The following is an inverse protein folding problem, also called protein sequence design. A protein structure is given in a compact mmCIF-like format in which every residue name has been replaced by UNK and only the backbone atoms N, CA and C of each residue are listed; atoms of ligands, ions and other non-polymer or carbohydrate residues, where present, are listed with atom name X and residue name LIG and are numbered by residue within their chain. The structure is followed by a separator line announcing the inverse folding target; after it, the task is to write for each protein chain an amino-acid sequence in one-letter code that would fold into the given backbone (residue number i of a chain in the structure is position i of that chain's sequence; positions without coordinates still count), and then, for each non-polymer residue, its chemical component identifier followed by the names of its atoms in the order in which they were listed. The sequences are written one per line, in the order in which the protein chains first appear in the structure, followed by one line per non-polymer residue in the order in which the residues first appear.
data_IF_975907206798
#
_entry.id   IF_975907206798
#
_cell.length_a   1.000
_cell.length_b   1.000
_cell.length_c   1.000
_cell.angle_alpha   90.00
_cell.angle_beta   90.00
_cell.angle_gamma   90.00
#
_symmetry.space_group_name_H-M   'P 1'
#
loop_
_entity.id
_entity.type
_entity.pdbx_description
1 polymer ?
#
# COMPACT_ATOMS: atom_id res chain seq x y z
N UNK A 1 24.01 21.31 -5.66
CA UNK A 1 23.44 21.28 -5.69
C UNK A 1 23.22 21.40 -6.26
N UNK A 2 22.97 20.77 -5.39
CA UNK A 2 22.52 20.35 -5.62
C UNK A 2 22.33 20.20 -5.88
N UNK A 3 22.70 20.12 -5.81
CA UNK A 3 21.82 19.47 -5.66
C UNK A 3 21.37 19.22 -6.06
N UNK A 4 21.48 19.26 -6.01
CA UNK A 4 21.01 18.97 -5.88
C UNK A 4 20.60 18.78 -6.31
N UNK A 5 20.79 18.88 -6.38
CA UNK A 5 20.23 18.63 -6.23
C UNK A 5 19.99 18.33 -6.69
N UNK A 6 19.92 18.31 -6.78
CA UNK A 6 19.68 17.75 -7.09
C UNK A 6 19.09 17.07 -7.68
N UNK A 7 19.05 17.30 -6.99
CA UNK A 7 17.85 16.88 -7.06
C UNK A 7 17.39 16.62 -7.75
N UNK A 8 17.81 16.62 -8.11
CA UNK A 8 16.78 16.79 -7.93
C UNK A 8 16.14 16.75 -8.54
N UNK A 9 15.78 16.29 -8.20
CA UNK A 9 15.60 16.27 -9.11
C UNK A 9 14.95 15.55 -9.36
N UNK A 10 14.88 15.63 -9.14
CA UNK A 10 14.65 15.09 -9.00
C UNK A 10 13.35 14.25 -9.31
N UNK A 11 13.45 14.43 -8.99
CA UNK A 11 12.50 13.64 -8.69
C UNK A 11 11.77 13.29 -8.97
N UNK A 12 11.68 13.18 -8.81
CA UNK A 12 10.51 12.76 -8.57
C UNK A 12 9.39 12.67 -8.62
N UNK A 13 8.95 13.01 -8.80
CA UNK A 13 8.04 13.12 -8.73
C UNK A 13 7.17 12.95 -8.27
N UNK A 14 6.82 12.64 -8.54
CA UNK A 14 6.25 12.11 -7.89
C UNK A 14 4.77 12.07 -8.38
N UNK A 15 4.55 12.00 -7.64
CA UNK A 15 3.46 11.71 -7.84
C UNK A 15 2.92 12.71 -7.28
N UNK A 16 1.84 12.69 -7.88
CA UNK A 16 0.49 13.24 -7.54
C UNK A 16 0.80 13.74 -6.47
N UNK A 17 1.10 14.72 -6.23
CA UNK A 17 1.27 14.63 -5.10
C UNK A 17 2.27 14.30 -4.78
N UNK A 18 2.76 14.55 -4.40
CA UNK A 18 3.79 14.14 -3.97
C UNK A 18 4.39 14.49 -3.15
N UNK A 19 4.69 14.67 -3.15
CA UNK A 19 5.19 14.15 -2.68
C UNK A 19 6.22 14.13 -1.87
N UNK A 20 6.54 14.42 -1.88
CA UNK A 20 7.50 14.21 -1.49
C UNK A 20 7.99 13.68 -0.83
N UNK A 21 8.36 13.10 -0.83
CA UNK A 21 8.76 13.10 -0.17
C UNK A 21 9.93 12.01 0.01
N UNK A 22 10.38 12.43 0.09
CA UNK A 22 11.07 11.79 0.09
C UNK A 22 12.04 11.11 0.74
N UNK A 23 12.40 11.78 1.71
CA UNK A 23 13.05 11.22 2.16
C UNK A 23 12.22 9.83 3.05
N UNK A 24 12.56 9.00 3.38
CA UNK A 24 11.66 7.96 3.45
C UNK A 24 12.58 7.31 4.43
N UNK A 25 11.83 7.34 6.03
CA UNK A 25 12.40 6.77 6.88
C UNK A 25 12.98 4.89 6.54
N UNK A 26 14.12 4.19 6.59
CA UNK A 26 14.13 2.97 6.44
C UNK A 26 12.94 2.55 7.25
N UNK A 27 12.95 2.57 8.18
CA UNK A 27 12.02 2.03 9.70
C UNK A 27 10.27 1.96 9.25
N UNK A 28 10.06 2.57 8.62
CA UNK A 28 8.51 2.62 8.33
C UNK A 28 7.83 2.46 7.08
N UNK A 29 7.24 1.94 6.94
CA UNK A 29 6.47 2.11 5.01
C UNK A 29 5.79 3.49 4.77
N UNK A 30 6.38 3.88 3.57
CA UNK A 30 6.39 5.27 3.07
C UNK A 30 4.53 5.03 2.68
N UNK A 31 3.58 5.31 3.23
CA UNK A 31 2.32 5.23 3.24
C UNK A 31 1.77 6.09 2.29
N UNK A 32 1.38 6.61 0.86
CA UNK A 32 0.57 7.41 0.62
C UNK A 32 -1.28 7.27 0.36
N UNK A 33 -1.46 7.96 0.22
CA UNK A 33 -3.03 8.10 0.28
C UNK A 33 -3.84 7.36 -1.02
N UNK A 34 -4.72 6.22 -0.56
CA UNK A 34 -5.48 5.35 -1.38
C UNK A 34 -5.81 6.11 -2.40
N UNK A 35 -6.50 5.78 -3.55
CA UNK A 35 -7.34 6.00 -4.46
C UNK A 35 -7.52 5.25 -5.35
N UNK A 36 -8.37 5.38 -6.05
CA UNK A 36 -8.21 3.63 -7.44
C UNK A 36 -7.18 4.82 -8.34
N UNK A 37 -7.18 6.02 -8.71
CA UNK A 37 -6.28 6.06 -10.12
C UNK A 37 -4.47 5.71 -9.21
N UNK A 38 -4.63 5.67 -8.38
CA UNK A 38 -2.95 5.59 -7.18
C UNK A 38 -3.24 4.51 -7.50
N UNK A 39 -3.60 3.40 -7.30
CA UNK A 39 -3.22 2.54 -7.76
C UNK A 39 -3.44 1.73 -9.36
N UNK A 40 -4.07 2.51 -9.82
CA UNK A 40 -4.02 2.30 -12.04
C UNK A 40 -2.60 2.78 -12.04
N UNK A 41 -1.71 4.05 -11.66
CA UNK A 41 -0.84 4.71 -11.87
C UNK A 41 0.29 3.48 -11.87
N UNK A 42 0.36 3.08 -9.87
CA UNK A 42 1.02 2.26 -10.07
C UNK A 42 1.62 0.81 -10.89
N UNK A 43 0.21 0.39 -10.94
CA UNK A 43 0.58 -0.81 -11.92
C UNK A 43 0.61 -0.60 -13.35
N UNK A 44 0.18 0.87 -13.76
CA UNK A 44 0.85 0.82 -15.31
C UNK A 44 2.53 0.97 -14.84
N UNK A 45 3.11 1.60 -14.15
CA UNK A 45 4.46 1.71 -13.83
C UNK A 45 5.08 -0.14 -13.79
N UNK A 46 4.15 -0.78 -13.95
CA UNK A 46 4.85 -2.18 -13.31
C UNK A 46 5.15 -2.60 -12.11
N UNK A 47 4.47 -2.02 -10.74
CA UNK A 47 4.86 -2.00 -9.81
C UNK A 47 3.53 -2.83 -9.25
N UNK A 48 3.68 -3.49 -7.86
CA UNK A 48 2.39 -3.82 -7.01
C UNK A 48 2.45 -3.00 -6.34
N UNK A 49 0.75 -3.48 -5.65
CA UNK A 49 0.13 -2.14 -4.80
C UNK A 49 0.29 -3.04 -3.52
N UNK A 50 0.20 -2.61 -2.56
CA UNK A 50 -0.47 -2.73 -1.33
C UNK A 50 -1.20 -2.07 -0.47
N UNK A 51 -2.28 -2.05 -0.20
CA UNK A 51 -3.46 -1.32 0.06
C UNK A 51 -4.08 -2.13 1.45
N UNK A 52 -3.56 -0.74 2.34
CA UNK A 52 -4.61 -0.58 4.00
C UNK A 52 -5.78 0.03 4.24
N UNK A 53 -6.58 -0.81 4.03
CA UNK A 53 -7.72 0.06 4.84
C UNK A 53 -8.13 0.22 6.33
N UNK A 54 -8.30 1.26 6.60
CA UNK A 54 -7.87 1.50 8.11
C UNK A 54 -8.51 2.07 9.03
N UNK A 55 -8.79 2.45 10.08
CA UNK A 55 -9.68 3.34 10.89
C UNK A 55 -9.18 3.72 12.18
N UNK A 56 -9.00 4.74 12.70
CA UNK A 56 -8.30 5.05 13.86
C UNK A 56 -9.19 4.38 15.10
N UNK A 57 -10.26 3.98 14.83
CA UNK A 57 -10.96 3.00 16.03
C UNK A 57 -11.08 2.13 16.10
N UNK A 58 -10.21 1.15 15.25
CA UNK A 58 -10.63 -0.04 14.19
C UNK A 58 -9.15 -1.30 15.14
N UNK A 59 -9.24 -1.58 16.54
CA UNK A 59 -8.24 -2.49 16.99
C UNK A 59 -7.53 -3.44 16.27
N UNK A 60 -8.06 -4.15 15.44
CA UNK A 60 -7.88 -5.06 14.70
C UNK A 60 -6.59 -4.68 13.86
N UNK A 61 -7.35 -3.23 13.34
CA UNK A 61 -6.08 -2.59 12.45
C UNK A 61 -4.53 -2.17 12.78
N UNK A 62 -4.95 -1.85 14.06
CA UNK A 62 -3.94 -1.38 14.53
C UNK A 62 -2.80 -2.39 14.85
N UNK A 63 -3.77 -3.74 15.74
CA UNK A 63 -2.84 -5.04 15.98
C UNK A 63 -2.18 -5.70 14.28
N UNK A 64 -2.92 -5.87 13.27
CA UNK A 64 -2.23 -5.97 12.30
C UNK A 64 -1.09 -5.01 11.61
N UNK A 65 -1.34 -3.70 11.93
CA UNK A 65 -0.25 -2.86 11.45
C UNK A 65 1.08 -3.17 12.36
N UNK A 66 0.96 -3.33 13.50
CA UNK A 66 2.28 -3.23 14.74
C UNK A 66 2.55 -4.81 14.44
N UNK A 67 1.62 -6.33 14.70
CA UNK A 67 2.50 -6.75 14.33
C UNK A 67 2.67 -7.59 12.70
N UNK A 68 2.18 -7.10 12.15
CA UNK A 68 2.85 -8.03 11.11
C UNK A 68 2.88 -7.05 9.48
N UNK A 69 2.52 -5.51 9.43
CA UNK A 69 2.54 -4.72 8.44
C UNK A 69 4.07 -4.17 9.14
N UNK A 70 4.20 -3.47 9.34
CA UNK A 70 5.23 -2.65 9.91
C UNK A 70 5.91 -3.32 10.77
N UNK A 71 6.63 -4.13 10.12
CA UNK A 71 7.60 -5.56 10.30
C UNK A 71 9.17 -4.74 9.57
N UNK A 72 10.57 -5.52 10.19
CA UNK A 72 11.41 -5.36 9.06
C UNK A 72 11.03 -6.36 7.46
N UNK A 73 10.99 -7.37 8.36
CA UNK A 73 10.64 -8.39 6.94
C UNK A 73 9.98 -7.58 5.71
N UNK A 74 8.54 -7.33 5.92
CA UNK A 74 7.45 -6.76 5.03
C UNK A 74 7.81 -5.28 4.38
N UNK A 75 8.62 -4.75 4.90
CA UNK A 75 9.54 -3.22 4.47
C UNK A 75 10.58 -3.78 3.32
N UNK A 76 11.66 -4.90 3.70
CA UNK A 76 11.85 -5.20 2.87
C UNK A 76 11.86 -5.68 1.69
N UNK A 77 10.53 -6.35 1.68
CA UNK A 77 9.43 -7.39 0.61
C UNK A 77 9.36 -6.18 -0.07
N UNK A 78 8.33 -4.80 0.47
CA UNK A 78 8.10 -4.23 -0.57
C UNK A 78 9.19 -3.23 -1.04
N UNK A 79 10.43 -2.83 -0.63
CA UNK A 79 11.03 -2.44 -1.54
C UNK A 79 11.76 -3.76 -2.81
N UNK A 80 11.97 -4.86 -2.32
CA UNK A 80 12.41 -5.88 -3.07
C UNK A 80 11.52 -6.00 -4.11
N UNK A 81 10.27 -5.97 -4.10
CA UNK A 81 9.71 -6.25 -5.21
C UNK A 81 8.61 -4.60 -5.83
N UNK A 82 9.20 -3.45 -5.49
CA UNK A 82 9.44 -2.07 -5.76
C UNK A 82 7.62 -1.95 -5.42
N UNK A 83 7.22 -2.61 -4.84
CA UNK A 83 5.53 -2.15 -4.13
C UNK A 83 5.52 -0.65 -4.05
N UNK A 84 4.41 -0.42 -4.67
CA UNK A 84 3.26 0.96 -3.80
C UNK A 84 2.77 1.19 -2.50
N UNK A 85 2.66 1.25 -1.68
CA UNK A 85 1.92 1.16 -0.59
C UNK A 85 0.76 2.26 -0.40
N UNK A 86 -0.22 1.88 -0.26
CA UNK A 86 -1.37 2.83 0.28
C UNK A 86 -2.31 2.91 1.22
N UNK A 87 -2.60 3.50 1.95
CA UNK A 87 -3.59 3.57 2.77
C UNK A 87 -4.68 4.40 2.95
N UNK A 88 -5.62 3.67 3.29
CA UNK A 88 -7.39 4.05 2.61
C UNK A 88 -8.08 4.55 4.05
N UNK A 89 -8.13 5.35 4.94
CA UNK A 89 -8.44 5.76 6.37
C UNK A 89 -9.96 6.12 6.27
N UNK A 90 -10.72 4.70 6.55
CA UNK A 90 -12.15 4.77 7.17
C UNK A 90 -12.56 5.44 8.19
N UNK A 91 -11.90 6.28 9.03
CA UNK A 91 -12.38 6.52 10.04
C UNK A 91 -13.48 7.37 10.26
N UNK A 92 -13.79 7.91 9.24
CA UNK A 92 -15.13 8.91 8.55
C UNK A 92 -16.02 8.90 7.72
N UNK A 93 -15.90 6.84 7.23
CA UNK A 93 -16.12 6.19 6.53
C UNK A 93 -16.95 7.09 4.85
N UNK A 94 -15.70 7.40 4.54
CA UNK A 94 -15.74 8.46 3.25
C UNK A 94 -16.38 7.20 2.14
N UNK A 95 -17.43 7.87 1.02
CA UNK A 95 -17.94 6.85 0.01
C UNK A 95 -17.10 6.08 -0.40
N UNK A 96 -15.88 6.67 -0.98
CA UNK A 96 -15.13 6.01 -1.53
C UNK A 96 -14.74 5.01 -1.16
N UNK A 97 -14.41 4.91 0.42
CA UNK A 97 -13.68 3.65 0.42
C UNK A 97 -14.59 2.51 1.06
N UNK A 98 -16.30 3.08 1.66
CA UNK A 98 -17.28 2.66 1.47
C UNK A 98 -17.22 1.54 0.51
N UNK A 99 -17.64 2.00 -0.51
CA UNK A 99 -17.41 1.53 -1.68
C UNK A 99 -16.78 0.23 -2.56
N UNK A 100 -15.73 0.47 -2.00
CA UNK A 100 -14.73 -0.55 -2.44
C UNK A 100 -14.83 -1.25 -1.36
N UNK A 101 -15.07 -1.26 0.37
CA UNK A 101 -15.12 -2.04 0.97
C UNK A 101 -16.00 -3.38 0.36
N UNK A 102 -17.41 -2.31 0.00
CA UNK A 102 -18.68 -3.48 -0.78
C UNK A 102 -17.90 -4.55 -1.93
N UNK A 103 -17.31 -3.43 -2.89
CA UNK A 103 -16.56 -4.48 -4.00
C UNK A 103 -15.98 -5.47 -3.90
N UNK A 104 -15.15 -6.01 -2.23
CA UNK A 104 -15.07 -6.84 -1.55
C UNK A 104 -15.62 -7.99 -0.47
N UNK A 105 -16.92 -7.45 -0.68
CA UNK A 105 -17.26 -8.03 0.29
C UNK A 105 -17.63 -8.06 1.97
N UNK A 106 -17.08 -6.52 2.21
CA UNK A 106 -16.95 -6.23 3.24
C UNK A 106 -17.29 -5.17 3.87
N UNK A 107 -18.21 -5.59 5.49
CA UNK A 107 -18.74 -4.49 6.33
C UNK A 107 -18.14 -3.31 6.47
N UNK A 108 -16.66 -4.24 6.71
CA UNK A 108 -15.86 -2.58 7.38
C UNK A 108 -14.49 -3.23 7.05
N UNK A 109 -13.35 -2.34 7.56
CA UNK A 109 -11.89 -2.86 7.85
C UNK A 109 -11.69 -3.48 9.01
N UNK A 110 -10.96 -4.50 9.11
CA UNK A 110 -9.90 -4.02 8.33
C UNK A 110 -9.71 -4.49 6.59
N UNK A 111 -9.45 -4.08 5.34
CA UNK A 111 -9.44 -4.79 4.30
C UNK A 111 -8.42 -4.29 3.84
N UNK A 112 -7.17 -5.71 3.43
CA UNK A 112 -5.70 -5.56 2.84
C UNK A 112 -5.94 -6.16 1.53
N UNK A 113 -5.66 -5.48 0.37
CA UNK A 113 -5.27 -5.70 -0.81
C UNK A 113 -4.01 -6.29 -1.22
N UNK A 114 -3.65 -6.93 -2.46
CA UNK A 114 -2.13 -6.66 -3.05
C UNK A 114 -2.46 -7.14 -4.31
N UNK A 115 -2.38 -5.90 -5.36
CA UNK A 115 -2.26 -5.79 -6.64
C UNK A 115 -1.06 -6.14 -6.83
N UNK A 116 -1.62 -7.51 -8.23
CA UNK A 116 -0.43 -7.65 -8.73
C UNK A 116 0.24 -6.69 -10.17
N UNK A 117 1.17 -6.27 -10.49
CA UNK A 117 1.86 -5.52 -11.33
C UNK A 117 0.94 -6.02 -12.28
N UNK A 118 0.70 -6.99 -12.93
CA UNK A 118 0.39 -7.29 -14.06
C UNK A 118 -1.27 -6.41 -13.85
N UNK A 119 -1.50 -5.62 -14.66
CA UNK A 119 -2.77 -4.85 -14.96
C UNK A 119 -4.35 -6.01 -15.11
N UNK A 120 -4.28 -7.07 -15.83
CA UNK A 120 -5.16 -7.74 -16.14
C UNK A 120 -5.14 -8.80 -15.19
N UNK A 121 -4.33 -8.76 -13.95
CA UNK A 121 -4.31 -9.80 -12.62
C UNK A 121 -5.44 -9.18 -11.79
N UNK A 122 -6.36 -10.22 -11.38
CA UNK A 122 -7.31 -9.71 -9.89
C UNK A 122 -6.25 -9.90 -8.80
N UNK A 123 -7.01 -8.78 -7.90
CA UNK A 123 -6.32 -8.80 -6.54
C UNK A 123 -6.38 -9.49 -5.86
N UNK A 124 -5.24 -9.78 -4.73
CA UNK A 124 -5.53 -10.77 -3.41
C UNK A 124 -6.17 -10.35 -3.24
N UNK A 125 -6.87 -10.81 -2.26
CA UNK A 125 -7.82 -10.29 -0.48
C UNK A 125 -7.06 -11.32 0.06
N UNK A 126 -6.82 -10.49 1.43
CA UNK A 126 -6.02 -10.88 2.51
C UNK A 126 -7.04 -11.19 3.43
N UNK A 127 -6.74 -12.35 4.65
CA UNK A 127 -7.78 -12.33 5.66
C UNK A 127 -7.70 -11.71 6.31
N UNK A 128 -8.68 -11.15 7.45
CA UNK A 128 -9.00 -10.22 8.46
C UNK A 128 -8.17 -10.06 9.78
N UNK A 129 -7.99 -10.92 9.55
CA UNK A 129 -6.68 -11.21 10.56
C UNK A 129 -5.34 -11.43 9.88
N UNK A 130 -4.03 -11.12 9.68
CA UNK A 130 -2.93 -11.07 9.19
C UNK A 130 -1.80 -11.62 9.49
N UNK A 131 -0.84 -11.99 8.65
CA UNK A 131 0.05 -12.85 9.26
C UNK A 131 1.37 -12.54 8.54
N UNK A 132 2.65 -12.30 9.30
CA UNK A 132 3.71 -12.10 8.20
C UNK A 132 3.97 -12.73 6.82
N UNK A 133 3.98 -14.10 6.87
CA UNK A 133 4.00 -14.90 5.90
C UNK A 133 2.95 -14.93 4.28
N UNK A 134 1.37 -14.55 4.94
CA UNK A 134 0.89 -14.19 4.37
C UNK A 134 0.82 -13.28 3.24
N UNK A 135 1.13 -11.83 3.93
CA UNK A 135 1.35 -10.78 3.01
C UNK A 135 3.07 -11.09 2.84
N UNK A 136 3.76 -11.26 3.38
CA UNK A 136 5.06 -12.27 1.59
C UNK A 136 4.97 -12.50 0.98
N UNK A 137 4.01 -13.80 0.98
CA UNK A 137 3.47 -15.00 0.19
C UNK A 137 3.03 -13.90 -0.94
N UNK A 138 1.85 -13.00 -0.16
CA UNK A 138 1.15 -12.06 -1.46
C UNK A 138 2.52 -11.21 -2.02
N UNK A 139 2.90 -10.83 -1.50
CA UNK A 139 4.30 -10.13 -2.39
C UNK A 139 4.63 -10.51 -3.22
N UNK A 140 4.98 -11.49 -3.07
CA UNK A 140 5.70 -12.28 -3.94
C UNK A 140 5.40 -12.68 -5.15
N UNK A 141 3.85 -13.25 -4.86
CA UNK A 141 3.04 -13.48 -6.11
C UNK A 141 2.47 -12.60 -6.70
N UNK A 142 2.17 -11.06 -6.37
CA UNK A 142 2.04 -9.83 -7.29
C UNK A 142 3.24 -9.44 -7.93
N UNK A 143 4.29 -9.67 -7.74
CA UNK A 143 5.68 -9.57 -8.66
C UNK A 143 6.17 -10.42 -9.47
N UNK A 144 5.17 -11.60 -9.91
CA UNK A 144 5.15 -12.40 -10.60
C UNK A 144 6.00 -13.51 -10.66
N UNK A 145 6.21 -13.56 -8.93
CA UNK A 145 6.89 -14.59 -8.75
C UNK A 145 6.33 -16.38 -8.81
#
# INVERSE_FOLDING_TARGET
MEQQLKWCEKKARPIAGGSEVEETDPDKIPWQPWSREAVAAARKEGRPVFVDFTANWCATCKFNKASFIETDEVRAKLREVNAVALVGDNTLSPPEIAEELRRYGRAGVPLNLVFPADESAEPIVLPTLLGKSIILNALDKAAGG
#
